data_IF_325150136166
#
_entry.id   IF_325150136166
#
_cell.length_a   1.000
_cell.length_b   1.000
_cell.length_c   1.000
_cell.angle_alpha   90.00
_cell.angle_beta   90.00
_cell.angle_gamma   90.00
#
_symmetry.space_group_name_H-M   'P 1'
#
loop_
_entity.id
_entity.type
_entity.pdbx_description
1 polymer ?
#
# COMPACT_ATOMS: atom_id res chain seq x y z
N UNK A 1 -7.55 -9.47 1.21
CA UNK A 1 -8.09 -8.07 0.96
C UNK A 1 -9.69 -8.89 0.17
N UNK A 2 -9.81 -9.73 -0.78
CA UNK A 2 -10.89 -9.44 -1.24
C UNK A 2 -12.03 -9.88 -0.31
N UNK A 3 -11.93 -11.38 0.26
CA UNK A 3 -12.72 -12.04 1.42
C UNK A 3 -13.61 -10.65 2.36
N UNK A 4 -12.22 -9.96 3.05
CA UNK A 4 -12.28 -8.51 3.90
C UNK A 4 -13.14 -7.34 2.87
N UNK A 5 -12.69 -7.40 1.98
CA UNK A 5 -13.89 -6.55 1.34
C UNK A 5 -15.01 -6.62 0.73
N UNK A 6 -15.38 -8.17 0.86
CA UNK A 6 -16.63 -8.46 0.89
C UNK A 6 -17.42 -8.87 2.07
N UNK A 7 -16.70 -9.35 3.25
CA UNK A 7 -16.90 -9.76 4.94
C UNK A 7 -17.67 -8.50 5.48
N UNK A 8 -16.65 -7.03 5.44
CA UNK A 8 -16.83 -6.15 5.78
C UNK A 8 -17.10 -4.87 4.64
N UNK A 9 -18.09 -5.42 3.43
CA UNK A 9 -19.12 -4.22 2.48
C UNK A 9 -20.03 -3.49 3.32
N UNK A 10 -20.81 -4.55 3.93
CA UNK A 10 -22.27 -4.09 5.03
C UNK A 10 -22.34 -3.22 5.69
N UNK A 11 -20.62 -3.03 6.09
CA UNK A 11 -20.23 -2.27 7.22
C UNK A 11 -19.62 -1.05 6.95
N UNK A 12 -19.79 -0.55 5.83
CA UNK A 12 -18.81 0.63 5.14
C UNK A 12 -17.59 0.50 4.98
N UNK A 13 -17.00 -0.78 5.02
CA UNK A 13 -15.52 -0.74 4.48
C UNK A 13 -14.82 -0.96 3.20
N UNK A 14 -14.30 0.25 3.15
CA UNK A 14 -13.86 0.42 1.47
C UNK A 14 -12.15 0.20 1.98
N UNK A 15 -11.68 -0.90 0.60
CA UNK A 15 -10.46 -1.33 0.56
C UNK A 15 -9.62 -0.44 -0.49
N UNK A 16 -8.79 0.34 -0.65
CA UNK A 16 -8.26 0.70 -1.40
C UNK A 16 -6.46 0.53 -1.89
N UNK A 17 -6.05 0.23 -3.25
CA UNK A 17 -4.76 -0.93 -3.35
C UNK A 17 -3.96 0.49 -4.23
N UNK A 18 -3.07 1.14 -3.83
CA UNK A 18 -1.72 1.58 -4.31
C UNK A 18 -0.62 1.09 -4.83
N UNK A 19 -0.21 0.27 -6.09
CA UNK A 19 0.66 0.21 -6.28
C UNK A 19 1.85 0.77 -5.97
N UNK A 20 2.84 0.09 -5.55
CA UNK A 20 4.45 0.86 -5.37
C UNK A 20 5.32 0.16 -5.93
N UNK A 21 6.44 0.40 -6.38
CA UNK A 21 7.96 -0.34 -6.70
C UNK A 21 9.01 0.09 -5.93
N UNK A 22 8.67 1.00 -4.78
CA UNK A 22 9.78 1.27 -4.16
C UNK A 22 10.56 0.18 -3.03
N UNK A 23 10.16 -0.90 -3.30
CA UNK A 23 10.01 -1.92 -2.06
C UNK A 23 11.04 -2.93 -2.88
N UNK A 24 12.29 -3.28 -3.07
CA UNK A 24 12.67 -4.40 -3.71
C UNK A 24 12.16 -5.04 -5.15
N UNK A 25 11.87 -3.27 -5.82
CA UNK A 25 10.84 -3.33 -7.03
C UNK A 25 10.34 -4.26 -7.42
N UNK A 26 9.33 -4.95 -6.45
CA UNK A 26 8.57 -5.92 -6.56
C UNK A 26 6.91 -6.10 -7.90
N UNK A 27 6.81 -4.00 -7.89
CA UNK A 27 5.64 -4.24 -9.34
C UNK A 27 6.43 -3.14 -10.16
N UNK A 28 7.08 -3.87 -11.10
CA UNK A 28 8.05 -3.58 -12.10
C UNK A 28 6.93 -3.18 -13.48
N UNK A 29 5.73 -3.82 -13.22
CA UNK A 29 4.50 -3.52 -14.64
C UNK A 29 4.07 -2.05 -14.70
N UNK A 30 4.12 -1.55 -15.93
CA UNK A 30 3.41 -0.62 -16.26
C UNK A 30 1.61 -0.52 -15.23
N UNK A 31 1.23 0.72 -15.53
CA UNK A 31 -0.43 0.51 -14.68
C UNK A 31 -1.40 -0.10 -15.78
N UNK A 32 -1.22 -0.41 -16.89
CA UNK A 32 -1.75 -1.49 -17.50
C UNK A 32 -1.37 -2.77 -17.42
N UNK A 33 -0.40 -3.06 -16.85
CA UNK A 33 0.07 -4.60 -17.00
C UNK A 33 -0.38 -5.35 -15.56
N UNK A 34 -1.00 -4.28 -14.31
CA UNK A 34 -1.21 -4.57 -13.11
C UNK A 34 -2.10 -5.65 -13.06
N UNK A 35 -3.08 -5.57 -13.27
CA UNK A 35 -4.42 -6.49 -13.34
C UNK A 35 -4.26 -7.48 -14.12
N UNK A 36 -3.68 -7.56 -15.28
CA UNK A 36 -2.97 -8.92 -15.87
C UNK A 36 -2.25 -10.05 -15.28
N UNK A 37 -1.25 -8.68 -14.49
CA UNK A 37 0.03 -9.71 -13.84
C UNK A 37 -0.76 -10.66 -12.78
N UNK A 38 -2.09 -9.86 -11.92
CA UNK A 38 -2.77 -10.45 -10.68
C UNK A 38 -3.68 -11.06 -11.40
N UNK A 39 -4.22 -10.91 -12.22
CA UNK A 39 -5.03 -12.39 -12.94
C UNK A 39 -4.26 -13.54 -13.46
N UNK A 40 -2.93 -13.77 -14.38
CA UNK A 40 -2.60 -14.92 -14.94
C UNK A 40 -1.00 -15.31 -14.08
N UNK A 41 -0.11 -14.27 -13.63
CA UNK A 41 1.28 -14.60 -12.86
C UNK A 41 0.77 -14.76 -11.41
N UNK A 42 0.72 -13.65 -10.47
CA UNK A 42 0.48 -13.72 -9.45
C UNK A 42 -0.57 -13.09 -8.53
N UNK A 43 -1.40 -13.03 -7.99
CA UNK A 43 -1.63 -14.73 -7.11
C UNK A 43 -2.53 -15.53 -8.74
N UNK A 44 -2.71 -15.17 -9.93
CA UNK A 44 -2.93 -15.64 -10.90
C UNK A 44 -4.37 -16.63 -10.91
N UNK A 45 -4.48 -17.66 -11.37
CA UNK A 45 -5.92 -18.64 -11.04
C UNK A 45 -7.00 -17.71 -11.44
N UNK A 46 -7.16 -16.37 -12.11
CA UNK A 46 -8.26 -16.09 -12.66
C UNK A 46 -8.79 -14.71 -11.75
N UNK A 47 -7.83 -14.45 -11.15
CA UNK A 47 -8.03 -13.54 -9.71
C UNK A 47 -8.12 -12.13 -10.44
N UNK A 48 -8.90 -11.52 -9.68
CA UNK A 48 -9.16 -9.72 -10.24
C UNK A 48 -9.33 -9.18 -8.43
N UNK A 49 -8.90 -8.28 -8.02
CA UNK A 49 -9.06 -7.38 -7.27
C UNK A 49 -10.85 -7.22 -6.95
N UNK A 50 -11.85 -7.48 -5.99
CA UNK A 50 -12.75 -6.54 -5.93
C UNK A 50 -13.22 -5.06 -5.14
N UNK A 51 -11.94 -4.44 -5.53
CA UNK A 51 -11.91 -3.69 -4.59
C UNK A 51 -10.76 -2.51 -5.66
N UNK A 52 -10.61 -1.20 -5.58
CA UNK A 52 -10.12 0.07 -6.33
C UNK A 52 -8.56 -0.02 -6.10
N UNK A 53 -7.89 -0.55 -7.47
CA UNK A 53 -6.73 -0.09 -7.36
C UNK A 53 -6.42 0.94 -8.55
N UNK A 54 -5.27 2.16 -7.71
CA UNK A 54 -4.66 3.45 -7.72
C UNK A 54 -4.15 3.33 -9.04
N UNK A 55 -3.03 4.08 -10.14
CA UNK A 55 -2.01 4.50 -10.66
C UNK A 55 -0.62 3.83 -9.63
N UNK A 56 0.21 3.41 -9.68
CA UNK A 56 1.33 2.99 -9.56
C UNK A 56 1.98 4.66 -9.20
N UNK A 57 2.03 4.84 -7.91
CA UNK A 57 3.06 5.96 -7.22
C UNK A 57 3.80 5.43 -6.48
N UNK A 58 4.52 7.04 -6.01
CA UNK A 58 5.84 6.57 -4.28
C UNK A 58 4.56 6.98 -3.34
N UNK A 59 5.18 6.12 -2.43
CA UNK A 59 4.35 6.35 -0.64
C UNK A 59 5.66 6.76 -0.19
N UNK A 60 6.75 6.91 -0.34
CA UNK A 60 7.79 7.70 0.23
C UNK A 60 8.61 8.62 -0.24
N UNK A 61 9.57 9.00 0.24
CA UNK A 61 10.87 9.98 -0.46
C UNK A 61 10.02 11.42 -0.60
N UNK A 62 10.98 12.16 -1.79
CA UNK A 62 10.50 13.69 -2.01
C UNK A 62 9.48 13.67 -2.81
N UNK A 63 8.99 12.61 -3.66
CA UNK A 63 8.13 12.51 -4.84
C UNK A 63 6.59 11.65 -4.44
N UNK A 64 6.50 11.37 -2.96
CA UNK A 64 5.91 10.78 -2.56
C UNK A 64 4.65 11.24 -3.14
N UNK A 65 3.14 10.78 -3.24
CA UNK A 65 1.83 10.89 -3.22
C UNK A 65 1.13 11.58 -1.74
N UNK A 66 0.68 13.22 -1.80
CA UNK A 66 0.41 13.90 -0.15
C UNK A 66 -0.66 12.82 0.54
N UNK A 67 -1.55 11.99 -0.18
CA UNK A 67 -2.38 11.19 0.80
C UNK A 67 -0.85 10.26 1.99
N UNK A 68 -0.38 9.64 1.26
CA UNK A 68 1.05 8.92 2.05
C UNK A 68 1.81 9.90 3.17
N UNK A 69 2.32 11.01 2.89
CA UNK A 69 2.32 12.13 3.88
C UNK A 69 1.54 12.48 4.89
N UNK A 70 0.36 12.85 4.45
CA UNK A 70 -0.94 12.58 5.19
C UNK A 70 -0.88 11.60 6.36
N UNK A 71 -1.09 10.19 5.71
CA UNK A 71 -0.94 9.15 7.02
C UNK A 71 -0.13 8.44 7.23
N UNK A 72 1.15 8.70 6.62
CA UNK A 72 2.55 8.39 7.31
C UNK A 72 2.94 8.98 8.32
N UNK A 73 2.31 10.73 8.64
CA UNK A 73 2.36 11.46 9.95
C UNK A 73 1.37 11.55 10.54
N UNK A 74 0.28 10.77 10.51
CA UNK A 74 -0.92 10.74 11.54
C UNK A 74 -0.75 9.43 12.30
N UNK A 75 -0.03 8.37 11.85
CA UNK A 75 0.12 7.31 12.82
C UNK A 75 1.36 7.11 12.89
N UNK A 76 2.25 6.36 14.50
CA UNK A 76 3.32 6.07 14.75
C UNK A 76 3.78 5.16 13.60
N UNK A 77 5.10 4.78 13.32
CA UNK A 77 5.69 4.08 12.20
C UNK A 77 5.53 2.73 12.96
N UNK A 78 5.57 1.84 12.66
CA UNK A 78 5.08 0.36 12.65
C UNK A 78 6.13 -0.49 13.01
N UNK A 79 7.49 0.12 12.71
CA UNK A 79 8.83 -0.31 13.11
C UNK A 79 9.55 0.58 13.43
N UNK A 80 10.58 0.24 14.17
CA UNK A 80 11.77 1.32 14.81
C UNK A 80 13.25 0.84 13.64
N UNK A 81 13.22 0.21 12.78
CA UNK A 81 14.18 0.19 11.88
C UNK A 81 13.67 0.01 10.59
N UNK A 82 14.50 0.03 9.27
CA UNK A 82 13.75 -0.30 8.22
C UNK A 82 14.65 -1.76 7.86
N UNK A 83 13.94 -2.67 7.11
CA UNK A 83 15.19 -3.79 6.29
C UNK A 83 15.87 -3.23 5.60
N UNK A 84 16.70 -4.13 5.28
CA UNK A 84 18.00 -4.21 3.96
C UNK A 84 17.80 -2.82 3.14
N UNK A 85 18.76 -1.32 3.53
CA UNK A 85 18.99 -0.75 2.32
C UNK A 85 18.46 -0.41 1.33
N UNK A 86 20.14 -1.62 0.86
CA UNK A 86 19.63 -2.23 -0.93
C UNK A 86 18.31 -2.29 -1.21
N UNK A 87 17.26 -2.93 -0.59
CA UNK A 87 15.73 -2.97 -1.40
C UNK A 87 14.71 -1.72 -1.10
N UNK A 88 15.39 -0.39 -0.81
CA UNK A 88 14.36 0.67 -0.56
C UNK A 88 15.07 1.53 -1.43
N UNK A 89 14.51 1.97 -2.45
CA UNK A 89 14.37 2.66 -3.27
C UNK A 89 13.54 3.82 -3.48
N UNK A 90 14.15 5.22 -2.55
CA UNK A 90 13.64 6.31 -2.54
C UNK A 90 14.53 6.84 -1.07
N UNK A 91 14.60 8.62 -1.28
CA UNK A 91 15.28 9.21 -0.66
C UNK A 91 14.41 10.52 -0.71
N UNK A 92 14.56 11.21 0.47
CA UNK A 92 15.74 10.63 1.90
C UNK A 92 14.50 9.78 2.50
N UNK A 93 15.32 8.94 3.66
CA UNK A 93 14.94 8.14 4.39
C UNK A 93 14.14 8.65 5.97
N UNK A 94 13.32 8.65 5.98
CA UNK A 94 12.10 8.89 7.15
C UNK A 94 11.75 8.36 8.00
N UNK A 95 12.19 8.34 9.55
CA UNK A 95 11.43 7.59 10.85
C UNK A 95 10.06 7.32 10.27
N UNK A 96 8.69 8.39 9.61
CA UNK A 96 7.65 7.62 9.18
C UNK A 96 7.49 6.83 7.84
N UNK A 97 8.33 6.73 7.40
CA UNK A 97 8.10 5.91 6.01
C UNK A 97 7.12 4.84 5.84
N UNK A 98 6.65 4.31 5.17
CA UNK A 98 6.36 2.94 5.00
C UNK A 98 7.23 1.94 4.77
N UNK A 99 7.44 1.03 5.61
CA UNK A 99 8.29 -0.19 5.96
C UNK A 99 8.78 -1.11 4.81
N UNK A 100 7.21 -2.01 4.27
CA UNK A 100 7.11 -2.27 2.91
C UNK A 100 6.21 -2.51 2.47
N UNK A 101 5.86 -3.23 1.26
CA UNK A 101 4.86 -3.66 0.33
C UNK A 101 3.58 -4.25 1.62
N UNK A 102 2.74 -3.96 1.35
CA UNK A 102 1.12 -4.24 2.45
C UNK A 102 1.07 -4.00 3.89
N UNK A 103 1.89 -2.68 3.77
CA UNK A 103 1.05 -1.81 5.36
C UNK A 103 -0.05 -1.30 4.85
N UNK A 104 -0.43 -0.87 6.07
CA UNK A 104 -2.40 -1.14 5.96
C UNK A 104 -2.54 0.56 6.95
N UNK A 105 -3.03 1.20 6.95
CA UNK A 105 -3.93 2.07 7.75
C UNK A 105 -5.31 1.83 6.83
N UNK A 106 -6.09 2.06 8.59
CA UNK A 106 -7.50 2.35 8.24
C UNK A 106 -7.73 3.96 8.98
N UNK A 107 -8.83 4.76 8.44
CA UNK A 107 -9.20 5.57 8.28
C UNK A 107 -10.64 5.77 8.70
N UNK A 108 -11.57 7.14 9.31
CA UNK A 108 -12.72 6.82 9.98
C UNK A 108 -13.22 7.14 8.74
N UNK A 109 -14.75 6.80 8.64
CA UNK A 109 -15.98 7.28 8.06
C UNK A 109 -15.54 9.32 7.92
N UNK A 110 -14.98 9.53 8.73
CA UNK A 110 -14.99 11.35 9.00
C UNK A 110 -13.23 11.79 7.99
N UNK A 111 -12.68 10.58 8.12
CA UNK A 111 -11.24 11.07 7.44
C UNK A 111 -10.56 10.91 8.20
N UNK A 112 -10.33 10.77 9.57
CA UNK A 112 -9.27 10.62 10.60
C UNK A 112 -8.66 9.01 10.45
N UNK A 113 -7.26 9.46 10.12
CA UNK A 113 -6.65 8.20 10.61
C UNK A 113 -6.82 7.72 11.69
N UNK A 114 -6.83 6.36 11.74
CA UNK A 114 -7.22 5.57 13.29
C UNK A 114 -5.86 4.79 13.91
N UNK A 115 -5.57 3.72 12.87
CA UNK A 115 -4.16 2.73 12.88
C UNK A 115 -3.68 2.69 11.47
N UNK A 116 -2.02 2.20 12.38
CA UNK A 116 -1.17 1.86 10.90
C UNK A 116 -0.98 0.43 11.36
N UNK A 117 -0.82 -0.78 10.48
CA UNK A 117 -0.40 -1.91 11.03
C UNK A 117 0.82 -2.28 9.99
N UNK A 118 1.66 -3.24 10.50
CA UNK A 118 3.01 -3.39 10.15
C UNK A 118 2.11 -4.82 8.93
N UNK A 119 3.03 -5.12 7.82
CA UNK A 119 2.77 -5.68 6.91
C UNK A 119 2.13 -6.66 6.52
N UNK A 120 2.53 -7.47 7.63
CA UNK A 120 2.61 -9.36 7.76
C UNK A 120 1.79 -9.66 8.50
#
# INVERSE_FOLDING_TARGET
LNALQDELRNQGVVVLGFPSNQFGKQEPGQNSEILPALKHVRPGGGFVPNFQLFQKGDVNGANEQKIFTFLKNACPPVAEEFGNPNKLFWEPLRNHDIKWNFEKFLVSPEGVPIMRWYHR
#
